data_IF_468899137749
#
_entry.id   IF_468899137749
#
_cell.length_a   1.000
_cell.length_b   1.000
_cell.length_c   1.000
_cell.angle_alpha   90.00
_cell.angle_beta   90.00
_cell.angle_gamma   90.00
#
_symmetry.space_group_name_H-M   'P 1'
#
loop_
_entity.id
_entity.type
_entity.pdbx_description
1 polymer ?
#
# COMPACT_ATOMS: atom_id res chain seq x y z
N UNK A 1 15.58 68.63 51.57
CA UNK A 1 14.01 67.82 50.65
C UNK A 1 14.20 67.74 49.73
N UNK A 2 14.67 68.56 48.97
CA UNK A 2 14.94 68.65 47.21
C UNK A 2 15.50 67.63 46.86
N UNK A 3 17.26 67.89 47.65
CA UNK A 3 17.66 66.40 46.91
C UNK A 3 17.53 65.37 47.47
N UNK A 4 16.78 65.18 48.49
CA UNK A 4 16.16 63.52 48.95
C UNK A 4 15.09 63.54 47.67
N UNK A 5 14.59 63.98 47.44
CA UNK A 5 13.46 63.53 46.65
C UNK A 5 13.88 63.37 45.01
N UNK A 6 15.52 64.41 44.50
CA UNK A 6 15.84 64.00 43.67
C UNK A 6 16.68 62.63 43.31
N UNK A 7 16.92 62.12 44.72
CA UNK A 7 18.09 60.91 45.02
C UNK A 7 16.65 59.77 44.73
N UNK A 8 15.92 59.87 45.52
CA UNK A 8 14.67 59.31 45.30
C UNK A 8 13.62 58.67 43.99
N UNK A 9 13.91 59.71 43.36
CA UNK A 9 13.54 59.85 41.93
C UNK A 9 14.34 58.82 40.83
N UNK A 10 15.61 59.57 40.94
CA UNK A 10 17.01 58.77 40.05
C UNK A 10 16.76 57.64 41.12
N UNK A 11 16.52 56.52 41.74
CA UNK A 11 16.53 55.40 42.45
C UNK A 11 15.42 54.84 41.79
N UNK A 12 13.68 55.44 41.53
CA UNK A 12 12.56 54.72 41.26
C UNK A 12 13.05 54.71 39.67
N UNK A 13 13.55 55.43 39.13
CA UNK A 13 13.44 55.64 37.89
C UNK A 13 14.63 54.23 37.05
N UNK A 14 15.92 54.18 38.12
CA UNK A 14 16.51 53.02 38.03
C UNK A 14 16.46 51.68 38.36
N UNK A 15 15.16 51.48 39.25
CA UNK A 15 14.40 50.46 39.38
C UNK A 15 13.23 50.14 38.47
N UNK A 16 12.48 51.29 38.11
CA UNK A 16 11.75 50.54 36.92
C UNK A 16 12.12 50.10 35.63
N UNK A 17 13.83 50.36 35.26
CA UNK A 17 14.74 49.64 34.55
C UNK A 17 14.92 48.53 34.50
N UNK A 18 15.38 48.22 35.74
CA UNK A 18 15.66 46.89 36.28
C UNK A 18 14.51 46.07 36.66
N UNK A 19 13.04 46.72 36.69
CA UNK A 19 12.51 45.56 36.81
C UNK A 19 11.61 45.26 35.01
N UNK A 20 11.84 46.63 34.18
CA UNK A 20 11.75 46.04 32.67
C UNK A 20 12.32 44.83 32.16
N UNK A 21 13.76 44.99 32.30
CA UNK A 21 14.99 44.27 32.17
C UNK A 21 14.65 42.87 32.53
N UNK A 22 14.04 42.56 33.63
CA UNK A 22 13.46 41.39 34.95
C UNK A 22 12.27 40.85 33.77
N UNK A 23 11.76 41.40 33.65
CA UNK A 23 10.32 41.29 32.95
C UNK A 23 10.75 40.40 31.72
N UNK A 24 11.43 41.42 30.69
CA UNK A 24 11.94 40.42 29.23
C UNK A 24 12.75 39.42 29.37
N UNK A 25 13.54 39.37 30.35
CA UNK A 25 14.30 38.36 30.55
C UNK A 25 13.83 36.98 31.24
N UNK A 26 12.34 37.24 32.28
CA UNK A 26 11.56 36.34 32.81
C UNK A 26 10.49 35.63 31.46
N UNK A 27 10.25 36.22 30.31
CA UNK A 27 9.34 36.18 29.43
C UNK A 27 10.24 35.72 28.46
N UNK A 28 11.24 36.23 28.02
CA UNK A 28 12.44 35.45 27.17
C UNK A 28 12.95 33.96 28.06
N UNK A 29 13.11 33.78 28.69
CA UNK A 29 13.29 32.58 29.57
C UNK A 29 12.07 31.21 29.54
N UNK A 30 10.89 31.74 29.72
CA UNK A 30 9.48 31.45 29.89
C UNK A 30 9.11 30.91 28.19
N UNK A 31 9.43 31.80 27.02
CA UNK A 31 9.69 31.40 25.48
C UNK A 31 10.09 30.11 25.38
N UNK A 32 11.82 30.01 26.00
CA UNK A 32 12.75 29.25 25.80
C UNK A 32 12.53 28.04 26.22
N UNK A 33 11.84 27.90 27.19
CA UNK A 33 11.22 26.58 27.88
C UNK A 33 10.00 26.14 27.50
N UNK A 34 9.37 27.31 26.52
CA UNK A 34 8.34 26.56 26.46
C UNK A 34 7.99 26.35 24.99
N UNK A 35 9.45 26.81 24.12
CA UNK A 35 9.42 26.67 22.45
C UNK A 35 9.00 25.13 21.97
N UNK A 36 10.24 24.08 22.58
CA UNK A 36 9.99 22.47 22.47
C UNK A 36 8.29 22.37 22.53
N UNK A 37 7.62 22.58 23.48
CA UNK A 37 6.10 21.89 24.14
C UNK A 37 4.95 22.85 22.92
N UNK A 38 5.81 23.92 22.73
CA UNK A 38 4.86 24.43 21.17
C UNK A 38 5.10 23.63 20.19
N UNK A 39 6.11 23.33 20.00
CA UNK A 39 6.50 22.60 18.51
C UNK A 39 5.86 21.46 18.50
N UNK A 40 5.95 20.76 19.96
CA UNK A 40 5.13 19.18 20.01
C UNK A 40 3.92 18.85 19.58
N UNK A 41 3.40 20.33 20.59
CA UNK A 41 1.79 20.76 20.71
C UNK A 41 1.37 20.22 19.12
N UNK A 42 2.14 21.98 18.26
CA UNK A 42 1.89 22.18 16.52
C UNK A 42 1.85 20.46 15.90
N UNK A 43 2.64 19.81 16.24
CA UNK A 43 3.19 18.15 15.69
C UNK A 43 1.85 17.56 15.93
N UNK A 44 1.48 17.69 17.06
CA UNK A 44 0.44 16.29 17.51
C UNK A 44 -0.69 16.85 17.12
N UNK A 45 -1.17 18.79 17.14
CA UNK A 45 -2.32 18.58 16.12
C UNK A 45 -2.24 18.42 14.83
N UNK A 46 -1.25 18.17 14.36
CA UNK A 46 -0.95 18.22 12.72
C UNK A 46 -1.59 16.98 12.64
N UNK A 47 -0.59 15.69 13.16
CA UNK A 47 -0.78 14.26 13.05
C UNK A 47 -1.86 14.00 13.56
N UNK A 48 -2.66 14.60 14.47
CA UNK A 48 -4.25 14.08 14.76
C UNK A 48 -5.50 14.59 13.96
N UNK A 49 -4.90 15.70 13.28
CA UNK A 49 -6.00 15.89 11.82
C UNK A 49 -5.50 15.23 10.97
N UNK A 50 -4.45 14.44 10.49
CA UNK A 50 -3.97 13.51 9.88
C UNK A 50 -4.87 12.16 9.90
N UNK A 51 -4.89 11.95 10.98
CA UNK A 51 -5.45 10.43 11.63
C UNK A 51 -6.59 10.38 11.72
N UNK A 52 -7.30 12.07 11.85
CA UNK A 52 -8.76 12.00 11.67
C UNK A 52 -9.43 11.70 10.38
N UNK A 53 -8.48 12.35 9.69
CA UNK A 53 -9.40 12.57 8.21
C UNK A 53 -9.05 10.88 7.54
N UNK A 54 -7.86 10.16 8.05
CA UNK A 54 -7.46 8.54 7.73
C UNK A 54 -8.75 7.91 8.13
N UNK A 55 -9.08 8.08 9.17
CA UNK A 55 -9.79 7.37 10.36
C UNK A 55 -11.47 7.25 9.21
N UNK A 56 -11.56 8.94 8.65
CA UNK A 56 -12.92 9.00 8.21
C UNK A 56 -12.84 8.39 6.92
N UNK A 57 -11.88 8.67 6.03
CA UNK A 57 -11.49 7.56 4.98
C UNK A 57 -11.50 6.39 5.15
N UNK A 58 -11.19 5.63 6.22
CA UNK A 58 -11.01 3.93 6.39
C UNK A 58 -12.80 3.89 6.59
N UNK A 59 -13.09 4.57 7.57
CA UNK A 59 -14.53 4.34 7.55
C UNK A 59 -15.93 4.46 6.47
N UNK A 60 -15.75 5.07 5.25
CA UNK A 60 -16.45 5.43 4.30
C UNK A 60 -15.69 4.31 3.39
N UNK A 61 -14.84 3.96 3.66
CA UNK A 61 -14.15 2.77 2.38
C UNK A 61 -15.05 1.12 2.85
N UNK A 62 -15.07 1.32 4.82
CA UNK A 62 -15.60 0.21 5.43
C UNK A 62 -17.28 0.21 4.77
N UNK A 63 -17.92 1.31 4.98
CA UNK A 63 -19.41 1.38 4.60
C UNK A 63 -19.78 0.97 3.66
N UNK A 64 -19.13 1.63 2.08
CA UNK A 64 -18.89 0.95 0.53
C UNK A 64 -18.63 -0.25 0.47
N UNK A 65 -17.74 -1.24 0.86
CA UNK A 65 -17.73 -2.77 1.46
C UNK A 65 -18.62 -3.66 1.99
N UNK A 66 -19.15 -2.91 2.93
CA UNK A 66 -20.30 -3.64 3.45
C UNK A 66 -21.25 -3.72 2.55
N UNK A 67 -21.76 -2.46 2.23
CA UNK A 67 -23.14 -1.98 1.50
C UNK A 67 -22.87 -3.47 0.08
N UNK A 68 -21.49 -2.97 -0.68
CA UNK A 68 -21.05 -3.57 -1.76
C UNK A 68 -21.54 -5.73 -1.93
N UNK A 69 -20.73 -6.18 -0.17
CA UNK A 69 -20.88 -7.42 -0.06
C UNK A 69 -22.66 -7.83 0.44
N UNK A 70 -23.21 -6.97 1.07
CA UNK A 70 -24.89 -6.83 1.26
C UNK A 70 -25.16 -6.87 -0.20
N UNK A 71 -25.12 -6.52 -1.10
CA UNK A 71 -25.59 -6.07 -2.81
C UNK A 71 -25.41 -8.12 -3.23
N UNK A 72 -24.23 -8.40 -2.85
CA UNK A 72 -23.61 -9.31 -3.58
C UNK A 72 -24.38 -10.46 -2.87
N UNK A 73 -24.58 -10.54 -1.57
CA UNK A 73 -25.63 -11.43 -1.03
C UNK A 73 -26.77 -11.30 -0.99
N UNK A 74 -27.76 -10.28 -1.13
CA UNK A 74 -28.72 -10.12 -1.56
C UNK A 74 -29.21 -10.62 -3.51
N UNK A 75 -28.04 -10.10 -3.42
CA UNK A 75 -28.05 -10.82 -5.44
C UNK A 75 -27.99 -12.31 -5.58
N UNK A 76 -27.15 -12.38 -4.84
CA UNK A 76 -27.21 -14.39 -4.79
C UNK A 76 -28.50 -14.71 -4.00
N UNK A 77 -28.95 -14.66 -3.14
CA UNK A 77 -30.35 -14.76 -2.42
C UNK A 77 -31.33 -14.57 -3.53
N UNK A 78 -31.89 -13.43 -4.60
CA UNK A 78 -32.56 -13.70 -5.85
C UNK A 78 -32.15 -14.57 -6.47
N UNK A 79 -30.86 -14.54 -7.06
CA UNK A 79 -30.40 -15.32 -7.77
C UNK A 79 -30.39 -16.87 -7.67
N UNK A 80 -30.64 -17.19 -6.31
CA UNK A 80 -30.65 -18.78 -6.11
C UNK A 80 -31.84 -19.03 -6.59
N UNK A 81 -32.16 -20.15 -7.58
CA UNK A 81 -33.00 -21.00 -8.38
C UNK A 81 -33.86 -21.89 -7.27
N UNK A 82 -32.81 -22.38 -6.47
CA UNK A 82 -33.32 -23.30 -5.62
C UNK A 82 -33.19 -22.79 -4.24
N UNK A 83 -33.91 -22.50 -3.33
CA UNK A 83 -33.64 -22.35 -1.55
C UNK A 83 -32.96 -23.90 -0.96
N UNK A 84 -32.66 -23.69 -0.15
CA UNK A 84 -31.80 -24.73 0.47
C UNK A 84 -32.63 -26.48 0.97
N UNK A 85 -32.18 -27.48 1.40
CA UNK A 85 -32.98 -28.31 1.65
C UNK A 85 -33.63 -27.93 2.71
N UNK A 86 -33.03 -27.23 3.51
CA UNK A 86 -34.31 -26.58 4.90
C UNK A 86 -35.36 -25.88 4.45
N UNK A 87 -35.16 -25.02 3.06
CA UNK A 87 -36.45 -24.56 3.02
C UNK A 87 -37.30 -25.24 2.36
N UNK A 88 -36.89 -26.31 1.17
CA UNK A 88 -37.45 -26.96 0.56
C UNK A 88 -38.39 -27.88 1.62
N UNK A 89 -37.90 -28.57 2.45
CA UNK A 89 -37.63 -29.23 3.82
C UNK A 89 -39.60 -28.45 4.50
N UNK A 90 -39.12 -27.31 4.96
CA UNK A 90 -40.04 -26.61 5.65
C UNK A 90 -41.35 -26.13 4.83
N UNK A 91 -41.13 -25.88 3.50
CA UNK A 91 -42.25 -25.82 2.35
C UNK A 91 -43.08 -27.25 2.38
N UNK A 92 -42.31 -28.02 2.69
CA UNK A 92 -43.49 -29.40 2.22
C UNK A 92 -43.67 -29.65 3.51
N UNK A 93 -43.49 -29.41 5.24
CA UNK A 93 -44.34 -30.07 5.70
C UNK A 93 -45.37 -28.37 5.80
N UNK A 94 -44.97 -27.76 5.65
CA UNK A 94 -46.08 -26.44 5.75
C UNK A 94 -47.42 -26.87 4.69
N UNK A 95 -47.11 -27.65 3.68
CA UNK A 95 -48.29 -27.94 2.77
C UNK A 95 -48.94 -29.08 3.60
N UNK A 96 -48.29 -30.08 4.48
CA UNK A 96 -48.92 -31.00 4.98
C UNK A 96 -49.64 -30.97 6.12
N UNK A 97 -49.51 -29.52 7.03
CA UNK A 97 -50.33 -28.93 7.75
C UNK A 97 -51.17 -28.21 7.40
N UNK A 98 -51.51 -27.75 6.12
CA UNK A 98 -52.35 -27.02 5.38
C UNK A 98 -53.22 -28.21 5.09
N UNK A 99 -53.70 -28.88 4.53
CA UNK A 99 -54.05 -30.40 4.06
C UNK A 99 -54.69 -31.09 5.28
N UNK A 100 -54.33 -31.23 6.35
CA UNK A 100 -54.52 -31.59 7.64
C UNK A 100 -55.74 -30.59 8.51
N UNK A 101 -55.02 -29.64 8.25
CA UNK A 101 -56.34 -28.52 8.67
C UNK A 101 -57.48 -28.09 7.33
N UNK A 102 -57.50 -28.93 6.68
CA UNK A 102 -58.48 -28.84 5.71
C UNK A 102 -59.37 -29.78 5.72
N UNK A 103 -58.84 -30.97 6.46
CA UNK A 103 -59.77 -31.97 6.66
C UNK A 103 -59.34 -33.60 5.39
N UNK A 104 -58.51 -33.38 4.84
CA UNK A 104 -58.13 -34.02 3.95
C UNK A 104 -56.55 -35.13 4.78
N UNK A 105 -56.35 -35.68 5.13
CA UNK A 105 -55.55 -36.28 5.50
C UNK A 105 -54.91 -37.30 4.38
N UNK A 106 -55.98 -38.02 3.91
CA UNK A 106 -55.61 -39.28 2.89
C UNK A 106 -54.68 -38.22 1.46
N UNK A 107 -54.18 -39.34 0.89
CA UNK A 107 -53.55 -38.74 -0.42
C UNK A 107 -54.21 -39.11 -1.42
N UNK A 108 -54.92 -38.73 -2.08
CA UNK A 108 -56.19 -39.56 -3.32
C UNK A 108 -55.34 -39.32 -4.61
N UNK A 109 -55.53 -38.18 -4.69
CA UNK A 109 -54.58 -37.30 -6.51
C UNK A 109 -53.46 -36.88 -6.41
N UNK A 110 -52.77 -36.07 -5.07
CA UNK A 110 -51.77 -35.21 -5.12
C UNK A 110 -51.14 -35.58 -4.03
N UNK A 111 -49.66 -35.75 -3.81
CA UNK A 111 -48.89 -35.89 -2.96
C UNK A 111 -48.97 -34.69 -2.02
N UNK A 112 -48.75 -35.28 -0.11
CA UNK A 112 -48.90 -34.12 0.60
C UNK A 112 -48.08 -33.50 1.30
N UNK A 113 -47.10 -33.61 0.43
CA UNK A 113 -45.92 -33.01 0.42
C UNK A 113 -45.33 -32.07 -0.50
N UNK A 114 -45.61 -32.22 -1.83
CA UNK A 114 -44.97 -31.77 -2.98
C UNK A 114 -46.17 -31.60 -3.42
N UNK A 115 -47.56 -31.12 -3.21
CA UNK A 115 -48.60 -30.39 -3.94
C UNK A 115 -48.69 -31.31 -5.59
N UNK A 116 -48.06 -32.21 -6.23
CA UNK A 116 -47.63 -32.48 -7.57
C UNK A 116 -48.97 -34.17 -7.40
N UNK A 117 -49.72 -34.18 -8.62
CA UNK A 117 -50.41 -35.11 -9.27
C UNK A 117 -49.24 -36.50 -8.59
N UNK A 118 -50.50 -37.36 -8.65
CA UNK A 118 -49.66 -39.33 -8.06
C UNK A 118 -49.29 -39.53 -9.43
N UNK A 119 -48.28 -38.96 -9.74
CA UNK A 119 -47.15 -40.47 -11.17
C UNK A 119 -47.36 -41.60 -10.73
N UNK A 120 -47.80 -42.67 -11.48
CA UNK A 120 -47.89 -44.09 -11.55
C UNK A 120 -46.25 -44.71 -11.10
N UNK A 121 -45.62 -43.94 -10.58
CA UNK A 121 -43.83 -44.52 -10.31
C UNK A 121 -43.45 -45.06 -8.76
N UNK A 122 -44.54 -44.34 -7.95
CA UNK A 122 -44.31 -44.25 -6.50
C UNK A 122 -45.75 -45.29 -5.65
N UNK A 123 -46.00 -46.49 -6.25
CA UNK A 123 -47.26 -46.90 -6.01
C UNK A 123 -46.16 -48.95 -5.82
N UNK A 124 -46.33 -48.84 -4.34
CA UNK A 124 -45.56 -49.89 -3.70
C UNK A 124 -47.02 -50.96 -3.56
N UNK A 125 -47.00 -51.87 -3.91
CA UNK A 125 -47.95 -53.10 -4.47
C UNK A 125 -47.81 -53.39 -2.92
N UNK A 126 -48.46 -53.09 -1.88
CA UNK A 126 -48.56 -53.98 -0.56
C UNK A 126 -49.05 -55.64 -1.16
N UNK A 127 -48.65 -55.96 0.04
CA UNK A 127 -48.58 -58.13 0.18
C UNK A 127 -50.15 -58.57 -0.51
N UNK A 128 -49.40 -59.93 -1.06
CA UNK A 128 -51.04 -60.48 -1.83
C UNK A 128 -51.95 -60.69 -0.46
N UNK A 129 -53.41 -60.53 -1.45
CA UNK A 129 -53.98 -60.30 -0.27
C UNK A 129 -54.76 -61.90 0.10
N UNK A 130 -54.72 -61.99 1.40
CA UNK A 130 -55.26 -63.39 1.90
C UNK A 130 -56.83 -63.74 1.29
N UNK A 131 -57.55 -63.00 0.61
CA UNK A 131 -58.67 -63.38 0.32
C UNK A 131 -59.29 -62.68 -1.24
N UNK A 132 -59.62 -63.96 -2.19
CA UNK A 132 -59.67 -63.20 -3.61
C UNK A 132 -60.92 -62.41 -3.97
N UNK A 133 -61.32 -61.47 -2.72
CA UNK A 133 -62.34 -60.50 -3.45
C UNK A 133 -61.49 -58.82 -3.29
N UNK A 134 -60.79 -58.81 -2.65
CA UNK A 134 -59.68 -57.33 -2.74
C UNK A 134 -59.28 -57.02 -3.55
N UNK A 135 -59.26 -56.06 -4.47
CA UNK A 135 -58.20 -55.61 -5.86
C UNK A 135 -57.46 -54.76 -5.27
N UNK A 136 -55.91 -54.73 -5.11
CA UNK A 136 -55.08 -54.28 -4.07
C UNK A 136 -55.52 -52.93 -4.51
N UNK A 137 -55.62 -51.92 -3.82
CA UNK A 137 -55.58 -50.54 -4.05
C UNK A 137 -54.01 -50.01 -4.02
N UNK A 138 -54.10 -49.28 -4.75
CA UNK A 138 -51.91 -49.02 -4.95
C UNK A 138 -52.17 -47.54 -3.84
N UNK A 139 -52.05 -47.74 -2.53
CA UNK A 139 -51.14 -46.74 -1.68
C UNK A 139 -50.19 -46.23 -2.31
N UNK A 140 -50.42 -44.82 -2.38
CA UNK A 140 -49.52 -43.97 -2.50
C UNK A 140 -48.20 -43.53 -0.96
N UNK A 141 -47.57 -44.04 -0.90
CA UNK A 141 -46.79 -43.85 0.48
C UNK A 141 -45.70 -41.96 -0.07
N UNK A 142 -46.39 -41.52 1.03
CA UNK A 142 -46.31 -40.06 1.23
C UNK A 142 -44.66 -40.06 1.63
N UNK A 143 -43.49 -39.56 1.12
CA UNK A 143 -42.34 -39.35 1.52
C UNK A 143 -41.69 -37.74 1.51
N UNK A 144 -40.88 -36.83 2.03
CA UNK A 144 -40.41 -35.82 1.58
C UNK A 144 -39.39 -35.98 0.95
N UNK A 145 -39.57 -35.69 -0.07
CA UNK A 145 -38.57 -34.68 -1.22
C UNK A 145 -37.72 -34.18 -1.21
N UNK A 146 -36.71 -33.91 -0.20
CA UNK A 146 -35.44 -33.12 -0.87
C UNK A 146 -34.84 -33.10 -1.78
N UNK A 147 -34.49 -32.40 -2.75
CA UNK A 147 -33.99 -32.13 -3.47
C UNK A 147 -32.47 -31.84 -3.10
N UNK A 148 -31.48 -32.86 -3.14
CA UNK A 148 -30.15 -32.66 -3.02
C UNK A 148 -29.47 -32.36 -4.46
N UNK A 149 -30.15 -31.08 -4.85
CA UNK A 149 -29.32 -30.80 -6.09
C UNK A 149 -28.18 -30.70 -6.62
N UNK A 150 -27.59 -31.79 -5.94
CA UNK A 150 -25.91 -31.79 -6.44
C UNK A 150 -26.36 -32.68 -7.47
N UNK A 151 -26.52 -31.85 -8.73
CA UNK A 151 -26.30 -32.87 -10.15
C UNK A 151 -25.38 -32.70 -10.27
N UNK A 152 -24.67 -34.16 -10.12
CA UNK A 152 -23.33 -34.37 -9.88
C UNK A 152 -21.55 -34.52 -10.82
N UNK A 153 -22.87 -33.98 -12.05
CA UNK A 153 -22.42 -33.82 -13.61
C UNK A 153 -22.01 -32.12 -14.09
N UNK A 154 -22.79 -31.23 -14.06
CA UNK A 154 -22.34 -30.02 -14.47
C UNK A 154 -22.11 -28.93 -13.13
N UNK A 155 -22.42 -29.24 -12.39
CA UNK A 155 -21.80 -28.51 -11.38
C UNK A 155 -20.67 -28.42 -10.83
N UNK A 156 -19.84 -30.34 -10.46
CA UNK A 156 -18.60 -30.83 -10.45
C UNK A 156 -18.04 -30.09 -11.65
N UNK A 157 -18.22 -30.26 -12.77
CA UNK A 157 -17.56 -29.78 -13.91
C UNK A 157 -17.19 -28.23 -13.80
N UNK A 158 -18.21 -27.61 -13.43
CA UNK A 158 -18.30 -26.32 -12.96
C UNK A 158 -17.19 -25.55 -12.12
N UNK A 159 -17.55 -26.43 -11.03
CA UNK A 159 -16.00 -26.24 -9.91
C UNK A 159 -14.81 -26.66 -10.48
N UNK A 160 -14.74 -28.04 -11.01
CA UNK A 160 -13.52 -28.46 -11.68
C UNK A 160 -12.74 -27.41 -12.97
N UNK A 161 -13.40 -26.47 -13.42
CA UNK A 161 -12.94 -25.14 -14.34
C UNK A 161 -12.54 -24.54 -13.71
N UNK A 162 -13.48 -23.62 -12.33
CA UNK A 162 -12.93 -22.61 -11.41
C UNK A 162 -12.27 -23.23 -10.41
N UNK A 163 -11.75 -23.91 -10.09
CA UNK A 163 -10.82 -25.04 -9.43
C UNK A 163 -9.35 -24.42 -10.23
N UNK A 164 -9.53 -24.84 -11.34
CA UNK A 164 -8.16 -24.95 -12.55
C UNK A 164 -8.06 -23.49 -12.62
N UNK A 165 -8.97 -22.49 -12.92
CA UNK A 165 -8.59 -20.89 -12.83
C UNK A 165 -8.30 -20.18 -11.87
N UNK A 166 -8.51 -20.58 -10.71
CA UNK A 166 -8.08 -20.21 -9.62
C UNK A 166 -6.36 -20.66 -9.05
N UNK A 167 -6.26 -22.11 -9.52
CA UNK A 167 -4.87 -22.45 -9.39
C UNK A 167 -3.39 -21.54 -10.86
N UNK A 168 -4.44 -21.59 -11.39
CA UNK A 168 -3.78 -20.90 -12.95
C UNK A 168 -3.70 -19.70 -12.13
N UNK A 169 -4.63 -18.83 -11.49
CA UNK A 169 -4.50 -17.23 -11.00
C UNK A 169 -3.51 -17.81 -9.94
N UNK A 170 -3.69 -18.48 -9.00
CA UNK A 170 -2.64 -18.68 -7.92
C UNK A 170 -1.35 -18.31 -8.24
N UNK A 171 -0.81 -19.51 -9.29
CA UNK A 171 0.58 -19.40 -10.11
C UNK A 171 1.27 -18.04 -10.78
N UNK A 172 -0.22 -16.74 -11.18
CA UNK A 172 0.63 -16.28 -11.81
C UNK A 172 0.02 -15.04 -11.05
N UNK A 173 -0.01 -14.85 -10.04
CA UNK A 173 0.31 -13.92 -8.63
C UNK A 173 1.39 -14.49 -7.99
N UNK A 174 1.74 -15.46 -8.01
CA UNK A 174 2.55 -16.25 -7.87
C UNK A 174 4.50 -15.37 -8.40
N UNK A 175 3.96 -15.80 -9.24
CA UNK A 175 5.18 -15.37 -10.49
C UNK A 175 5.68 -13.85 -10.14
N UNK A 176 4.03 -13.23 -10.09
CA UNK A 176 4.45 -11.81 -10.31
C UNK A 176 4.88 -11.10 -9.04
N UNK A 177 4.88 -12.02 -7.56
CA UNK A 177 5.26 -11.41 -6.83
C UNK A 177 6.58 -12.37 -6.52
N UNK A 178 7.07 -13.07 -7.25
CA UNK A 178 8.84 -13.34 -7.11
C UNK A 178 9.54 -12.07 -8.18
N UNK A 179 8.92 -12.17 -9.22
CA UNK A 179 9.22 -10.78 -9.83
C UNK A 179 9.07 -9.55 -9.26
N UNK A 180 8.20 -8.94 -8.68
CA UNK A 180 7.91 -7.74 -7.77
C UNK A 180 9.28 -7.88 -6.73
N UNK A 181 9.61 -8.90 -5.84
CA UNK A 181 10.69 -9.34 -4.89
C UNK A 181 11.97 -8.78 -5.52
N UNK A 182 12.31 -9.30 -6.87
CA UNK A 182 13.80 -9.54 -7.53
C UNK A 182 13.70 -8.19 -7.81
N UNK A 183 13.24 -7.11 -8.46
CA UNK A 183 12.86 -5.70 -8.52
C UNK A 183 12.70 -4.77 -7.27
N UNK A 184 12.57 -5.57 -5.84
CA UNK A 184 13.12 -4.61 -4.30
C UNK A 184 14.37 -5.35 -4.51
N UNK A 185 14.80 -6.09 -4.68
CA UNK A 185 16.07 -6.67 -4.53
C UNK A 185 17.02 -5.55 -5.15
N UNK A 186 17.19 -5.67 -6.45
CA UNK A 186 17.39 -4.75 -7.26
C UNK A 186 17.89 -2.92 -6.86
N UNK A 187 16.48 -2.67 -6.46
CA UNK A 187 16.07 -1.20 -5.88
C UNK A 187 17.20 -1.12 -4.57
N UNK A 188 16.76 -2.14 -3.78
CA UNK A 188 17.76 -1.89 -2.34
C UNK A 188 19.17 -1.96 -2.44
N UNK A 189 19.89 -2.72 -3.71
CA UNK A 189 21.20 -2.79 -3.58
C UNK A 189 21.86 -1.73 -4.53
N UNK A 190 20.72 -1.10 -5.39
CA UNK A 190 21.04 -0.01 -6.16
C UNK A 190 20.99 1.51 -4.90
N UNK A 191 20.05 1.27 -4.30
CA UNK A 191 19.98 2.35 -2.75
C UNK A 191 21.15 2.68 -2.26
N UNK A 192 21.70 1.34 -1.44
CA UNK A 192 22.88 0.85 -0.66
C UNK A 192 24.08 1.74 -1.13
N UNK A 193 24.55 1.32 -2.75
CA UNK A 193 25.08 1.91 -3.28
C UNK A 193 25.36 3.28 -3.73
N UNK A 194 24.08 3.91 -3.98
CA UNK A 194 23.92 5.50 -3.89
C UNK A 194 24.28 5.73 -2.25
N UNK A 195 23.77 5.15 -1.41
CA UNK A 195 24.84 5.51 0.24
C UNK A 195 25.39 5.77 0.44
N UNK A 196 26.21 4.90 -0.39
CA UNK A 196 28.10 4.49 -0.09
C UNK A 196 28.86 5.40 -0.57
N UNK A 197 28.19 5.79 -1.84
CA UNK A 197 28.77 7.36 -3.01
C UNK A 197 28.53 8.45 -2.03
N UNK A 198 27.21 8.79 -1.25
CA UNK A 198 26.52 9.65 -0.95
C UNK A 198 28.16 10.10 0.38
N UNK A 199 28.21 8.99 1.33
CA UNK A 199 28.78 8.92 2.10
C UNK A 199 30.27 9.21 1.61
N UNK A 200 31.10 8.77 0.73
CA UNK A 200 32.48 9.33 0.02
C UNK A 200 32.23 10.43 -0.24
N UNK A 201 30.97 11.49 -1.22
CA UNK A 201 31.31 12.50 -1.51
C UNK A 201 30.96 13.46 -0.17
N UNK A 202 30.34 13.09 0.87
CA UNK A 202 30.42 13.87 2.39
C UNK A 202 31.77 13.81 2.84
N UNK A 203 32.57 12.13 3.16
CA UNK A 203 33.38 12.63 3.68
C UNK A 203 34.99 13.63 2.67
N UNK A 204 34.47 13.58 1.49
CA UNK A 204 35.68 14.57 0.42
C UNK A 204 35.39 15.60 0.87
N UNK A 205 33.66 16.39 1.56
CA UNK A 205 33.42 17.38 1.48
C UNK A 205 33.87 18.20 2.84
N UNK A 206 33.59 17.33 3.83
CA UNK A 206 34.54 17.20 5.07
C UNK A 206 36.20 17.31 5.20
N UNK A 207 36.68 16.60 4.28
CA UNK A 207 38.19 16.63 3.91
C UNK A 207 38.15 18.28 3.56
N UNK A 208 37.45 18.54 2.21
CA UNK A 208 38.09 20.05 1.83
C UNK A 208 37.83 21.06 2.84
N UNK A 209 36.51 21.36 3.33
CA UNK A 209 36.34 21.82 4.55
C UNK A 209 37.34 22.29 5.53
N UNK A 210 38.07 20.97 5.69
CA UNK A 210 38.85 21.01 6.58
C UNK A 210 40.48 21.59 6.17
N UNK A 211 40.92 21.63 4.72
CA UNK A 211 41.67 22.20 3.90
C UNK A 211 41.35 23.78 3.93
N UNK A 212 40.48 23.77 3.42
CA UNK A 212 39.94 25.26 3.34
C UNK A 212 40.69 25.89 4.53
N UNK A 213 39.66 25.44 5.62
CA UNK A 213 39.88 26.03 7.06
C UNK A 213 41.81 26.17 7.27
N UNK A 214 42.42 25.21 6.70
CA UNK A 214 43.52 25.29 7.67
C UNK A 214 44.49 26.52 5.86
N UNK A 215 43.69 26.79 5.28
CA UNK A 215 44.45 27.44 4.20
C UNK A 215 44.31 28.59 4.76
N UNK A 216 42.94 29.29 5.24
CA UNK A 216 42.47 30.41 5.81
C UNK A 216 43.38 30.52 7.01
N UNK A 217 43.61 29.92 7.80
CA UNK A 217 44.68 29.97 8.60
C UNK A 217 46.24 30.17 8.12
N UNK A 218 46.87 30.06 7.28
CA UNK A 218 47.83 30.18 6.91
C UNK A 218 47.68 31.34 6.12
N UNK A 219 47.06 32.13 5.42
CA UNK A 219 46.94 33.46 4.52
C UNK A 219 46.72 34.28 5.74
N UNK A 220 45.68 34.09 7.00
CA UNK A 220 45.94 35.28 8.04
C UNK A 220 47.09 34.98 8.60
N UNK A 221 48.03 33.79 8.44
CA UNK A 221 49.14 34.13 9.22
C UNK A 221 50.28 34.95 8.49
N UNK A 222 50.50 34.73 7.42
CA UNK A 222 51.22 35.66 6.33
C UNK A 222 50.48 36.84 6.03
N UNK A 223 49.00 36.56 5.85
CA UNK A 223 49.07 38.63 6.47
C UNK A 223 49.39 39.25 7.66
N UNK A 224 49.22 38.32 8.53
CA UNK A 224 50.25 39.39 10.42
C UNK A 224 51.95 39.36 9.80
N UNK A 225 52.14 38.35 9.27
CA UNK A 225 53.62 38.78 8.89
C UNK A 225 53.99 39.93 7.69
N UNK A 226 53.11 39.56 6.93
CA UNK A 226 53.36 41.20 6.13
C UNK A 226 52.95 42.80 6.86
N UNK A 227 51.85 42.24 7.84
CA UNK A 227 51.72 43.27 8.43
C UNK A 227 52.81 43.93 9.62
N UNK A 228 53.98 43.27 9.79
CA UNK A 228 54.98 43.36 10.12
C UNK A 228 56.29 43.71 9.68
N UNK A 229 56.24 44.20 9.09
CA UNK A 229 57.63 43.99 7.75
C UNK A 229 59.06 44.62 8.52
N UNK A 230 59.30 44.68 9.71
CA UNK A 230 60.09 45.64 10.53
C UNK A 230 60.56 44.64 11.07
N UNK A 231 60.97 43.32 11.44
CA UNK A 231 62.14 42.16 11.77
C UNK A 231 63.01 41.43 11.12
N UNK A 232 62.81 41.22 9.62
CA UNK A 232 63.54 40.30 9.21
C UNK A 232 64.27 41.25 7.75
N UNK A 233 65.10 42.00 8.40
CA UNK A 233 66.57 42.55 7.06
C UNK A 233 67.22 40.43 7.30
N UNK A 234 66.33 39.86 6.65
CA UNK A 234 67.79 38.60 5.92
C UNK A 234 67.44 38.01 4.61
N UNK A 235 68.07 38.68 4.07
CA UNK A 235 68.66 37.81 2.72
C UNK A 235 67.57 37.39 2.17
N UNK A 236 66.52 37.59 1.65
CA UNK A 236 66.13 37.25 0.29
C UNK A 236 66.82 36.91 -0.80
N UNK A 237 67.30 35.43 -1.10
CA UNK A 237 67.58 34.93 -1.99
C UNK A 237 66.50 34.72 -2.87
N UNK A 238 65.87 35.53 -3.78
CA UNK A 238 64.89 35.25 -4.65
C UNK A 238 65.58 34.81 -5.94
N UNK A 239 65.21 33.56 -6.59
CA UNK A 239 65.77 33.12 -7.60
C UNK A 239 65.60 31.68 -8.25
N UNK A 240 64.64 31.34 -7.41
CA UNK A 240 64.11 29.69 -7.98
C UNK A 240 62.47 29.40 -7.66
N UNK A 241 61.79 30.17 -8.04
CA UNK A 241 60.09 29.93 -8.65
C UNK A 241 59.88 30.06 -10.09
N UNK A 242 60.42 29.43 -10.81
CA UNK A 242 59.92 29.55 -12.14
C UNK A 242 59.99 27.73 -12.08
N UNK A 243 61.01 27.22 -11.63
CA UNK A 243 60.84 25.56 -12.15
C UNK A 243 59.40 24.99 -11.92
N UNK A 244 58.86 24.59 -12.69
CA UNK A 244 57.53 24.27 -13.49
C UNK A 244 58.02 22.15 -13.64
N UNK A 245 57.44 21.70 -12.34
CA UNK A 245 57.50 20.35 -12.85
C UNK A 245 57.68 19.96 -14.60
N UNK A 246 58.15 19.10 -14.82
CA UNK A 246 58.32 18.55 -16.38
C UNK A 246 57.15 17.08 -16.31
N UNK A 247 56.04 17.29 -17.19
CA UNK A 247 55.69 15.87 -16.98
C UNK A 247 56.62 14.75 -17.65
N UNK A 248 55.98 13.37 -17.59
CA UNK A 248 56.87 12.51 -17.85
C UNK A 248 56.74 12.50 -19.74
N UNK A 249 57.39 12.06 -20.07
CA UNK A 249 56.76 11.51 -21.42
C UNK A 249 56.22 10.08 -21.70
N UNK A 250 55.36 10.62 -22.41
CA UNK A 250 54.04 9.51 -23.06
C UNK A 250 55.02 8.29 -23.80
N UNK A 251 54.72 7.02 -23.35
CA UNK A 251 55.38 6.10 -24.14
C UNK A 251 54.82 6.25 -25.36
N UNK A 252 55.75 5.85 -26.47
CA UNK A 252 55.12 5.58 -27.46
C UNK A 252 54.61 4.66 -28.15
N UNK A 253 53.58 4.84 -29.25
CA UNK A 253 53.26 3.91 -30.02
C UNK A 253 54.10 3.30 -30.69
N UNK A 254 54.35 2.17 -30.70
CA UNK A 254 54.89 0.95 -31.64
C UNK A 254 54.03 0.32 -32.37
N UNK A 255 53.57 -0.18 -33.55
CA UNK A 255 52.46 -0.98 -34.26
C UNK A 255 53.03 -2.11 -34.18
N UNK A 256 52.76 -3.53 -34.49
CA UNK A 256 52.67 -4.39 -35.61
C UNK A 256 51.80 -5.81 -34.68
N UNK A 257 50.74 -5.97 -35.51
CA UNK A 257 50.11 -7.03 -35.53
C UNK A 257 50.86 -8.59 -34.98
N UNK A 258 49.39 -9.51 -34.69
CA UNK A 258 49.24 -10.55 -35.47
C UNK A 258 47.85 -10.56 -34.33
N UNK A 259 46.06 -10.80 -34.84
CA UNK A 259 45.83 -11.88 -35.21
C UNK A 259 45.16 -12.84 -34.39
N UNK A 260 43.88 -13.26 -33.98
CA UNK A 260 43.41 -13.87 -34.59
C UNK A 260 41.67 -13.86 -34.20
N UNK A 261 40.32 -13.74 -34.41
CA UNK A 261 39.24 -13.68 -34.37
C UNK A 261 38.95 -14.48 -32.76
N UNK A 262 37.39 -13.93 -32.84
CA UNK A 262 36.43 -14.11 -33.94
C UNK A 262 35.21 -13.30 -32.89
N UNK A 263 33.86 -12.96 -33.73
CA UNK A 263 32.56 -12.74 -33.67
C UNK A 263 32.31 -11.69 -32.89
N UNK A 264 31.72 -10.96 -33.09
CA UNK A 264 30.89 -10.70 -33.98
C UNK A 264 29.63 -10.07 -32.91
N UNK A 265 28.58 -9.23 -33.24
CA UNK A 265 27.80 -8.38 -34.18
C UNK A 265 27.76 -7.23 -33.44
N UNK A 266 27.52 -5.40 -33.97
CA UNK A 266 26.90 -4.54 -33.98
C UNK A 266 25.58 -3.90 -33.35
N UNK A 267 25.63 -3.47 -32.75
CA UNK A 267 25.31 -1.73 -33.40
C UNK A 267 23.34 -2.15 -33.85
N UNK A 268 23.05 -0.84 -33.61
CA UNK A 268 22.89 0.70 -33.75
C UNK A 268 21.86 1.06 -33.12
N UNK A 269 21.69 2.70 -33.32
CA UNK A 269 21.01 3.41 -33.54
C UNK A 269 19.24 3.59 -32.61
N UNK A 270 19.48 4.94 -31.32
CA UNK A 270 18.46 5.70 -31.56
C UNK A 270 17.67 6.27 -33.04
N UNK A 271 17.29 7.21 -32.44
CA UNK A 271 15.87 7.32 -32.08
C UNK A 271 14.65 7.88 -32.83
N UNK A 272 13.45 7.76 -32.76
CA UNK A 272 12.72 8.45 -33.71
C UNK A 272 10.88 8.71 -32.90
N UNK A 273 10.26 9.69 -33.21
CA UNK A 273 9.28 10.15 -33.40
C UNK A 273 7.72 9.81 -34.08
N UNK A 274 6.87 9.71 -33.55
CA UNK A 274 5.48 10.17 -34.36
C UNK A 274 4.26 9.70 -34.25
N UNK A 275 3.44 10.42 -33.89
CA UNK A 275 2.05 10.77 -34.09
C UNK A 275 0.90 9.58 -33.69
N UNK A 276 -0.10 10.15 -33.17
CA UNK A 276 -1.44 9.90 -33.59
C UNK A 276 -2.01 8.99 -33.18
N UNK A 277 -3.22 9.23 -32.35
CA UNK A 277 -4.38 8.37 -32.06
C UNK A 277 -5.67 7.98 -33.16
N UNK A 278 -6.70 7.29 -32.65
CA UNK A 278 -7.88 7.86 -32.83
C UNK A 278 -8.73 7.37 -31.64
N UNK A 279 -9.43 7.94 -31.19
CA UNK A 279 -11.00 7.20 -30.48
C UNK A 279 -12.17 6.51 -31.53
N UNK A 280 -12.28 5.23 -30.89
CA UNK A 280 -14.02 5.87 -31.88
C UNK A 280 -15.32 6.04 -30.66
N UNK A 281 -15.71 6.74 -31.31
CA UNK A 281 -17.31 6.72 -31.20
C UNK A 281 -17.90 6.22 -31.46
N UNK A 282 -19.27 5.63 -31.14
CA UNK A 282 -20.65 5.30 -31.20
C UNK A 282 -21.39 4.76 -31.08
N UNK A 283 -22.79 5.39 -30.71
CA UNK A 283 -23.67 4.88 -30.34
C UNK A 283 -24.39 4.03 -29.31
N UNK A 284 -25.49 4.54 -28.31
CA UNK A 284 -26.80 4.45 -28.24
C UNK A 284 -27.42 3.79 -29.41
N UNK A 285 -28.49 2.97 -29.17
CA UNK A 285 -29.83 3.44 -28.02
C UNK A 285 -30.49 2.40 -27.94
N UNK A 286 -30.95 2.29 -26.52
CA UNK A 286 -32.67 2.10 -26.44
C UNK A 286 -32.81 1.86 -25.26
#
# INVERSE_FOLDING_TARGET
MEAEIERLTLTNVRLLRTNRILKLDCDRLVDQETAELKHEIHELRLQNIRLQRSSRLLQDDLLMKTEELNKVREDQIRNMKNVGPEYEYLVQIINLLYRQLEGNPTCDKTCCYTNQPLSQGFSVLTLPPESEEQKPEPQHICRPVIHSNISGGTLASALEQENIQLRENLETMRDDQERLHDMLNEKEEDTEMLKCELRMKDDIVSQLERDFERMEMEVIDLQKDWRYPDRLKSESSFSDIHAFPIPPPLPKDNPVMRTVSSSGTSSDSSPSSLADAPEPDFYSPR
#
